data_IF_462269463219
#
_entry.id   IF_462269463219
#
_cell.length_a   1.000
_cell.length_b   1.000
_cell.length_c   1.000
_cell.angle_alpha   90.00
_cell.angle_beta   90.00
_cell.angle_gamma   90.00
#
_symmetry.space_group_name_H-M   'P 1'
#
loop_
_entity.id
_entity.type
_entity.pdbx_description
1 polymer ?
#
# COMPACT_ATOMS: atom_id res chain seq x y z
N UNK A 1 -9.41 -5.58 22.32
CA UNK A 1 -8.00 -6.13 23.21
C UNK A 1 -7.32 -6.92 22.15
N UNK A 2 -6.20 -6.07 22.36
CA UNK A 2 -5.20 -6.59 21.87
C UNK A 2 -3.16 -6.77 22.09
N UNK A 3 -3.23 -7.14 23.45
CA UNK A 3 -1.77 -7.04 23.57
C UNK A 3 -0.96 -7.18 23.04
N UNK A 4 -0.84 -8.54 22.39
CA UNK A 4 0.03 -8.90 21.51
C UNK A 4 0.58 -8.20 20.34
N UNK A 5 -0.11 -6.88 20.15
CA UNK A 5 0.30 -6.07 19.03
C UNK A 5 0.67 -4.77 19.90
N UNK A 6 1.07 -4.27 21.16
CA UNK A 6 1.86 -3.97 22.02
C UNK A 6 3.06 -4.02 21.94
N UNK A 7 4.05 -3.63 21.79
CA UNK A 7 5.14 -2.72 22.36
C UNK A 7 5.37 -2.10 23.38
N UNK A 8 6.59 -2.27 24.45
CA UNK A 8 6.73 -2.14 25.43
C UNK A 8 6.41 -0.95 26.34
N UNK A 9 6.43 0.17 25.24
CA UNK A 9 5.68 1.67 25.87
C UNK A 9 3.85 1.76 25.46
N UNK A 10 3.81 0.47 24.87
CA UNK A 10 2.00 1.07 24.41
C UNK A 10 1.73 1.21 23.22
N UNK A 11 2.30 1.55 22.25
CA UNK A 11 2.81 1.81 21.20
C UNK A 11 2.59 0.60 20.51
N UNK A 12 1.86 0.33 18.91
CA UNK A 12 2.30 -0.48 18.02
C UNK A 12 3.99 -0.81 18.26
N UNK A 13 4.63 -2.36 17.67
CA UNK A 13 5.68 -2.71 17.90
C UNK A 13 6.41 -1.75 16.67
N UNK A 14 7.54 -1.57 16.77
CA UNK A 14 8.73 -0.67 16.29
C UNK A 14 9.07 -1.39 14.29
N UNK A 15 9.36 -2.38 14.35
CA UNK A 15 9.21 -2.95 13.49
C UNK A 15 8.43 -4.03 13.27
N UNK A 16 8.49 -4.93 11.60
CA UNK A 16 8.09 -5.36 11.41
C UNK A 16 8.19 -6.97 12.01
N UNK A 17 9.45 -7.18 11.73
CA UNK A 17 9.78 -8.10 12.61
C UNK A 17 9.06 -8.38 13.75
N UNK A 18 8.98 -7.56 14.79
CA UNK A 18 9.03 -7.58 15.80
C UNK A 18 6.93 -7.90 16.18
N UNK A 19 6.49 -7.39 15.01
CA UNK A 19 4.82 -7.52 15.01
C UNK A 19 5.00 -9.21 14.50
N UNK A 20 5.72 -9.67 13.37
CA UNK A 20 5.74 -11.27 12.97
C UNK A 20 6.09 -12.45 13.94
N UNK A 21 6.74 -11.81 14.74
CA UNK A 21 7.36 -12.30 15.62
C UNK A 21 6.70 -13.11 16.86
N UNK A 22 5.62 -11.73 17.22
CA UNK A 22 4.62 -12.16 18.47
C UNK A 22 3.25 -11.64 18.48
N UNK A 23 2.81 -11.38 17.40
CA UNK A 23 1.42 -10.86 17.04
C UNK A 23 0.60 -12.62 16.95
N UNK A 24 -0.09 -12.02 17.70
CA UNK A 24 -1.91 -13.05 17.37
C UNK A 24 -2.25 -13.12 16.30
N UNK A 25 -2.30 -13.95 15.88
CA UNK A 25 -3.42 -13.13 14.09
C UNK A 25 -4.85 -13.87 14.37
N UNK A 26 -5.35 -13.81 15.56
CA UNK A 26 -6.77 -13.49 15.95
C UNK A 26 -6.52 -12.02 16.42
N UNK A 27 -5.77 -11.54 17.28
CA UNK A 27 -5.80 -10.02 17.45
C UNK A 27 -5.64 -8.86 16.47
N UNK A 28 -4.42 -9.69 15.51
CA UNK A 28 -4.24 -8.99 14.16
C UNK A 28 -5.44 -8.75 13.32
N UNK A 29 -6.28 -10.09 13.28
CA UNK A 29 -7.89 -9.92 12.70
C UNK A 29 -8.45 -9.25 12.61
N UNK A 30 -9.08 -8.62 14.50
CA UNK A 30 -9.54 -8.19 15.17
C UNK A 30 -9.41 -6.71 15.05
N UNK A 31 -8.07 -6.39 15.16
CA UNK A 31 -7.71 -4.82 15.18
C UNK A 31 -7.91 -4.11 13.41
N UNK A 32 -7.15 -5.40 12.49
CA UNK A 32 -7.25 -4.52 11.05
C UNK A 32 -9.02 -4.82 11.06
N UNK A 33 -9.76 -5.02 11.01
CA UNK A 33 -11.20 -5.15 11.46
C UNK A 33 -12.25 -4.00 11.57
N UNK A 34 -11.29 -3.59 12.96
CA UNK A 34 -11.52 -2.56 13.82
C UNK A 34 -10.86 -0.97 12.82
N UNK A 35 -9.66 -1.02 12.27
CA UNK A 35 -9.45 -0.14 11.58
C UNK A 35 -10.46 0.64 10.54
N UNK A 36 -10.99 -0.79 9.70
CA UNK A 36 -11.48 -0.29 8.65
C UNK A 36 -12.80 -0.33 8.91
N UNK A 37 -14.13 -0.87 10.29
CA UNK A 37 -15.15 -0.30 10.76
C UNK A 37 -14.98 1.20 11.31
N UNK A 38 -13.56 1.43 11.56
CA UNK A 38 -13.53 3.03 11.96
C UNK A 38 -12.96 3.65 11.09
N UNK A 39 -12.93 3.72 10.07
CA UNK A 39 -13.04 4.37 9.09
C UNK A 39 -14.70 4.25 8.11
N UNK A 40 -14.37 3.56 8.16
CA UNK A 40 -16.03 3.49 7.61
C UNK A 40 -17.20 4.45 8.48
N UNK A 41 -16.95 4.30 9.71
CA UNK A 41 -18.04 4.78 11.02
C UNK A 41 -17.80 6.44 10.35
N UNK A 42 -16.33 6.82 10.63
CA UNK A 42 -15.97 8.18 10.05
C UNK A 42 -16.78 8.68 9.10
N UNK A 43 -17.03 7.78 8.15
CA UNK A 43 -17.60 8.37 6.97
C UNK A 43 -16.51 8.08 5.72
N UNK A 44 -15.55 7.95 5.97
CA UNK A 44 -14.64 7.45 4.86
C UNK A 44 -15.14 6.59 3.48
N UNK A 45 -15.43 6.92 2.29
CA UNK A 45 -15.33 5.93 1.25
C UNK A 45 -14.22 5.13 0.93
N UNK A 46 -13.90 4.34 1.59
CA UNK A 46 -12.91 3.09 1.81
C UNK A 46 -12.97 2.73 0.37
N UNK A 47 -12.01 2.65 0.04
CA UNK A 47 -11.59 2.42 -2.00
C UNK A 47 -11.02 0.82 -2.03
N UNK A 48 -10.04 0.83 -1.51
CA UNK A 48 -8.80 -0.21 -1.06
C UNK A 48 -8.62 -0.58 0.54
N UNK A 49 -7.58 -1.80 0.62
CA UNK A 49 -6.55 -1.83 1.51
C UNK A 49 -5.46 -1.80 0.90
N UNK A 50 -4.59 -1.45 2.19
CA UNK A 50 -2.79 -1.54 1.66
C UNK A 50 -2.42 -1.79 3.44
N UNK A 51 -1.19 -2.39 3.19
CA UNK A 51 -0.43 -2.14 4.49
C UNK A 51 1.04 -1.45 4.96
N UNK A 52 1.02 -0.64 5.77
CA UNK A 52 1.92 0.23 5.79
C UNK A 52 3.12 -0.80 6.68
N UNK A 53 4.47 -0.49 5.63
CA UNK A 53 5.55 -1.36 5.64
C UNK A 53 5.37 -2.47 5.07
N UNK A 54 4.30 -3.07 4.26
CA UNK A 54 4.13 -4.03 3.92
C UNK A 54 4.00 -5.32 5.05
N UNK A 55 3.41 -4.74 6.35
CA UNK A 55 3.22 -5.92 7.38
C UNK A 55 2.23 -6.92 6.95
N UNK A 56 1.05 -6.74 6.29
CA UNK A 56 0.53 -7.62 6.29
C UNK A 56 0.52 -8.52 4.80
N UNK A 57 1.50 -7.81 3.74
CA UNK A 57 1.69 -8.43 2.47
C UNK A 57 3.50 -8.96 2.36
N UNK A 58 3.96 -9.60 3.34
CA UNK A 58 5.23 -10.24 3.30
C UNK A 58 5.26 -11.32 3.91
N UNK A 59 4.52 -11.87 4.87
CA UNK A 59 4.32 -12.62 5.39
C UNK A 59 3.10 -13.85 5.13
N UNK A 60 3.09 -15.01 4.90
CA UNK A 60 1.98 -15.77 4.40
C UNK A 60 0.76 -15.88 5.62
N UNK A 61 1.31 -15.99 6.85
CA UNK A 61 -0.24 -16.11 7.76
C UNK A 61 -0.86 -14.28 8.12
N UNK A 62 0.38 -13.39 7.67
CA UNK A 62 -0.73 -12.46 8.01
C UNK A 62 -1.17 -11.90 5.97
N UNK A 63 -0.76 -12.55 5.53
CA UNK A 63 -1.38 -11.95 4.25
C UNK A 63 -2.49 -13.01 3.87
N UNK A 64 -2.95 -14.30 4.69
CA UNK A 64 -4.43 -14.72 4.98
C UNK A 64 -5.12 -14.04 5.59
N UNK A 65 -4.83 -12.82 6.57
CA UNK A 65 -5.73 -11.68 7.34
C UNK A 65 -6.11 -10.58 6.24
N UNK A 66 -4.87 -9.95 5.59
CA UNK A 66 -5.20 -9.35 4.52
C UNK A 66 -6.05 -9.72 3.57
N UNK A 67 -6.07 -10.54 2.87
CA UNK A 67 -6.74 -11.39 2.23
C UNK A 67 -8.03 -11.63 2.11
N UNK A 68 -8.36 -12.18 3.54
CA UNK A 68 -9.55 -12.60 4.45
C UNK A 68 -10.45 -10.98 4.77
N UNK A 69 -10.06 -10.08 5.02
CA UNK A 69 -10.23 -8.72 4.99
C UNK A 69 -10.93 -7.86 4.08
N UNK A 70 -9.69 -8.47 2.65
CA UNK A 70 -10.13 -7.81 1.61
C UNK A 70 -11.21 -8.04 0.82
N UNK A 71 -11.83 -9.53 0.82
CA UNK A 71 -12.60 -10.20 0.58
C UNK A 71 -13.93 -10.14 1.52
N UNK A 72 -14.22 -9.92 2.59
CA UNK A 72 -14.81 -9.82 3.19
C UNK A 72 -15.64 -7.59 3.07
N UNK A 73 -15.11 -7.40 2.98
CA UNK A 73 -15.41 -5.93 2.95
C UNK A 73 -15.43 -5.63 1.05
N UNK A 74 -15.38 -6.67 0.41
CA UNK A 74 -15.46 -6.13 -1.17
C UNK A 74 -13.98 -4.99 -1.27
N UNK A 75 -13.46 -4.62 -0.91
CA UNK A 75 -12.03 -4.31 -1.17
C UNK A 75 -11.02 -4.52 -2.23
N UNK A 76 -10.15 -3.88 -2.95
CA UNK A 76 -9.01 -4.27 -3.54
C UNK A 76 -7.82 -4.20 -2.94
N UNK A 77 -6.96 -4.87 -3.18
CA UNK A 77 -5.64 -4.80 -2.70
C UNK A 77 -5.09 -4.23 -3.39
N UNK A 78 -3.49 -3.45 -2.18
CA UNK A 78 -2.58 -3.25 -3.22
C UNK A 78 -1.72 -4.21 -3.07
N UNK A 79 -0.84 -4.77 -3.99
CA UNK A 79 -0.23 -6.21 -4.26
C UNK A 79 1.28 -5.69 -4.25
N UNK A 80 1.91 -6.37 -3.59
CA UNK A 80 3.19 -6.82 -4.10
C UNK A 80 4.20 -6.49 -4.76
N UNK A 81 5.09 -6.23 -5.37
CA UNK A 81 5.37 -6.59 -6.70
C UNK A 81 5.91 -8.02 -7.36
N UNK A 82 6.10 -8.14 -8.04
CA UNK A 82 6.41 -10.02 -8.78
C UNK A 82 8.02 -9.90 -8.22
N UNK A 83 8.98 -8.78 -8.25
CA UNK A 83 10.17 -9.30 -7.72
C UNK A 83 9.74 -9.51 -6.11
N UNK A 84 9.52 -8.97 -5.67
CA UNK A 84 9.05 -8.93 -3.99
C UNK A 84 8.53 -10.48 -3.88
N UNK A 85 7.50 -10.87 -4.50
CA UNK A 85 6.81 -11.79 -4.40
C UNK A 85 7.94 -12.94 -4.40
N UNK A 86 8.97 -12.67 -5.31
CA UNK A 86 9.81 -14.30 -5.22
C UNK A 86 10.99 -13.95 -4.06
N UNK A 87 10.97 -12.78 -3.76
CA UNK A 87 12.03 -12.40 -2.74
C UNK A 87 11.59 -12.90 -1.37
N UNK A 88 10.16 -12.56 -0.62
CA UNK A 88 9.48 -13.59 0.60
C UNK A 88 9.63 -14.79 0.09
N UNK A 89 9.39 -15.49 -1.40
CA UNK A 89 9.10 -16.86 -1.15
C UNK A 89 7.89 -17.55 -1.17
N UNK A 90 6.33 -16.71 -1.29
CA UNK A 90 5.29 -17.13 -1.39
C UNK A 90 4.62 -16.56 -2.24
N UNK A 91 3.61 -17.25 -3.08
CA UNK A 91 2.90 -17.27 -4.59
C UNK A 91 1.69 -16.15 -4.30
N UNK A 92 1.59 -14.96 -3.19
CA UNK A 92 0.46 -13.77 -2.54
C UNK A 92 -0.44 -13.75 -3.93
N UNK A 93 0.13 -13.48 -5.20
CA UNK A 93 -0.48 -13.12 -6.19
C UNK A 93 -1.68 -13.97 -6.94
N UNK A 94 -0.45 -15.59 -6.94
CA UNK A 94 -1.76 -16.82 -7.29
C UNK A 94 -2.83 -16.99 -6.21
N UNK A 95 -2.45 -17.33 -5.01
CA UNK A 95 -3.38 -17.08 -3.91
C UNK A 95 -4.52 -16.02 -3.78
N UNK A 96 -3.96 -14.73 -3.93
CA UNK A 96 -5.01 -13.65 -3.99
C UNK A 96 -5.97 -13.49 -5.34
N UNK A 97 -5.41 -14.34 -6.40
CA UNK A 97 -6.14 -14.60 -8.20
C UNK A 97 -7.34 -15.90 -7.88
N UNK A 98 -6.84 -16.94 -7.34
CA UNK A 98 -7.44 -17.81 -7.17
C UNK A 98 -8.49 -17.79 -5.79
N UNK A 99 -8.46 -17.06 -4.83
CA UNK A 99 -9.51 -16.48 -3.74
C UNK A 99 -10.26 -15.38 -4.28
N UNK A 100 -10.22 -14.91 -5.80
CA UNK A 100 -10.96 -13.88 -6.61
C UNK A 100 -10.85 -12.55 -6.10
N UNK A 101 -9.79 -12.38 -5.26
CA UNK A 101 -9.60 -10.73 -5.04
C UNK A 101 -9.19 -9.78 -6.17
N UNK A 102 -9.31 -8.98 -5.86
CA UNK A 102 -9.19 -7.88 -7.09
C UNK A 102 -7.80 -6.84 -6.56
N UNK A 103 -6.59 -6.78 -7.26
CA UNK A 103 -5.66 -5.98 -7.25
C UNK A 103 -4.84 -5.55 -8.56
N UNK A 104 -4.19 -4.92 -7.87
CA UNK A 104 -3.24 -4.38 -9.28
C UNK A 104 -2.10 -4.85 -9.72
N UNK A 105 -1.83 -4.79 -11.48
CA UNK A 105 -0.74 -5.57 -11.73
C UNK A 105 0.33 -5.46 -11.91
N UNK A 106 1.41 -4.00 -11.37
CA UNK A 106 2.24 -3.73 -10.97
C UNK A 106 2.29 -2.85 -9.59
N UNK A 107 3.32 -3.34 -9.04
CA UNK A 107 4.05 -2.01 -8.55
C UNK A 107 5.35 -1.59 -8.28
N UNK A 108 5.25 -0.47 -7.96
CA UNK A 108 6.60 -0.03 -8.07
C UNK A 108 6.92 1.28 -6.59
N UNK A 109 7.56 1.05 -5.89
CA UNK A 109 8.07 1.65 -4.57
C UNK A 109 9.12 2.83 -5.15
N UNK A 110 8.73 4.21 -4.51
CA UNK A 110 9.49 5.38 -5.40
C UNK A 110 10.28 5.62 -4.01
N UNK A 111 11.36 5.24 -3.92
CA UNK A 111 12.34 5.51 -2.43
C UNK A 111 12.61 6.72 -2.14
N UNK A 112 12.02 8.13 -2.76
CA UNK A 112 12.64 9.24 -2.03
C UNK A 112 13.68 10.17 -3.10
N UNK A 113 14.16 11.16 -2.49
CA UNK A 113 15.38 11.66 -2.83
C UNK A 113 16.14 10.90 -4.06
N UNK A 114 16.19 11.34 -5.04
CA UNK A 114 17.09 10.94 -6.33
C UNK A 114 16.24 9.59 -7.43
N UNK A 115 14.68 9.19 -6.49
CA UNK A 115 13.94 8.42 -7.59
C UNK A 115 13.10 9.03 -8.51
N UNK A 116 13.56 10.26 -8.57
CA UNK A 116 12.67 10.79 -9.58
C UNK A 116 13.13 10.56 -11.13
N UNK A 117 14.51 10.40 -11.43
CA UNK A 117 14.92 9.43 -12.32
C UNK A 117 14.02 7.99 -12.91
N UNK A 118 14.58 7.76 -11.97
CA UNK A 118 13.63 6.15 -12.16
C UNK A 118 11.78 6.66 -12.37
N UNK A 119 11.27 7.20 -11.02
CA UNK A 119 10.20 7.65 -11.42
C UNK A 119 9.90 7.66 -12.79
N UNK A 120 10.05 9.02 -13.23
CA UNK A 120 10.01 9.45 -14.80
C UNK A 120 10.62 8.20 -15.81
N UNK A 121 11.36 7.20 -15.52
CA UNK A 121 11.89 6.18 -16.43
C UNK A 121 10.90 5.10 -16.46
N UNK A 122 10.16 4.78 -15.39
CA UNK A 122 9.65 3.79 -15.27
C UNK A 122 7.74 4.40 -16.00
N UNK A 123 7.42 5.69 -15.78
CA UNK A 123 6.63 5.64 -16.22
C UNK A 123 6.54 5.83 -17.77
N UNK A 124 7.88 6.15 -18.92
CA UNK A 124 8.19 5.35 -19.89
C UNK A 124 7.67 4.59 -20.05
N UNK A 125 7.92 3.44 -19.70
CA UNK A 125 7.93 1.84 -19.93
C UNK A 125 6.94 1.45 -19.06
N UNK A 126 5.69 2.12 -18.96
CA UNK A 126 4.32 1.31 -18.40
C UNK A 126 4.27 0.16 -19.34
N UNK A 127 3.33 -0.97 -18.61
CA UNK A 127 2.85 -2.32 -19.47
C UNK A 127 1.37 -2.12 -19.04
N UNK A 128 0.84 -2.79 -20.12
CA UNK A 128 -0.44 -2.97 -19.81
C UNK A 128 -0.76 -3.46 -18.53
N UNK A 129 -1.98 -2.87 -18.30
CA UNK A 129 -2.34 -3.23 -16.76
C UNK A 129 -2.70 -2.01 -15.62
N UNK A 130 -3.41 -2.48 -14.13
CA UNK A 130 -3.13 -0.95 -13.75
C UNK A 130 -1.78 -1.29 -13.24
N UNK A 131 -1.02 -0.52 -13.03
CA UNK A 131 0.19 0.13 -12.38
C UNK A 131 0.05 1.14 -11.72
N UNK A 132 0.65 0.70 -10.20
CA UNK A 132 0.57 1.68 -8.61
C UNK A 132 1.97 2.04 -8.45
N UNK A 133 1.90 3.38 -8.32
CA UNK A 133 3.51 3.50 -7.97
C UNK A 133 3.32 4.34 -6.09
N UNK A 134 4.06 3.65 -5.65
CA UNK A 134 3.94 4.41 -4.18
C UNK A 134 4.52 5.58 -4.18
N UNK A 135 4.06 6.74 -3.23
CA UNK A 135 5.43 7.53 -3.00
C UNK A 135 4.72 7.84 -1.56
N UNK A 136 5.47 9.12 -1.25
CA UNK A 136 4.97 9.69 0.29
C UNK A 136 5.29 10.92 0.26
N UNK A 137 4.36 11.71 -0.47
CA UNK A 137 4.17 13.21 -0.71
C UNK A 137 4.14 14.14 0.73
N UNK A 138 4.89 15.03 1.41
CA UNK A 138 4.41 15.58 2.43
C UNK A 138 4.64 17.23 2.48
N UNK A 139 4.18 17.82 3.30
CA UNK A 139 4.47 19.09 3.17
C UNK A 139 5.89 19.41 4.37
N UNK A 140 6.66 20.40 3.97
CA UNK A 140 8.26 20.29 4.60
C UNK A 140 7.19 21.21 6.21
N UNK A 141 7.60 20.83 7.27
CA UNK A 141 7.13 21.07 8.49
C UNK A 141 8.12 20.51 9.57
N UNK A 142 7.95 21.22 10.69
CA UNK A 142 8.80 21.00 11.99
C UNK A 142 8.09 19.70 12.31
N UNK A 143 6.93 19.40 12.38
CA UNK A 143 6.62 17.85 12.83
C UNK A 143 7.55 17.01 11.70
N UNK A 144 7.04 16.78 10.78
CA UNK A 144 7.58 15.79 9.14
C UNK A 144 9.14 15.38 10.05
N UNK A 145 10.03 16.96 10.23
CA UNK A 145 11.56 16.98 10.45
C UNK A 145 11.58 15.87 11.69
N UNK A 146 10.77 16.18 12.90
CA UNK A 146 10.98 15.44 13.89
C UNK A 146 10.42 13.55 14.32
N UNK A 147 9.67 13.30 12.74
CA UNK A 147 8.82 11.89 12.69
C UNK A 147 10.08 11.43 11.78
N UNK A 148 10.05 12.12 10.66
CA UNK A 148 11.10 11.15 9.69
C UNK A 148 12.14 11.65 9.71
N UNK A 149 12.91 11.47 10.33
CA UNK A 149 14.10 12.19 10.31
C UNK A 149 15.10 11.84 9.59
N UNK A 150 14.99 10.12 8.80
CA UNK A 150 15.81 9.84 7.57
C UNK A 150 15.53 9.75 6.64
N UNK A 151 14.02 10.23 5.82
CA UNK A 151 13.60 10.37 4.66
C UNK A 151 12.84 11.37 4.44
N UNK A 152 12.65 12.76 5.61
CA UNK A 152 11.73 13.88 5.39
C UNK A 152 11.99 14.59 3.94
N UNK A 153 13.47 15.21 3.51
CA UNK A 153 13.80 15.23 2.60
C UNK A 153 13.09 14.80 0.82
N UNK A 154 13.17 13.30 1.50
CA UNK A 154 12.41 12.98 0.17
C UNK A 154 11.01 12.88 -0.11
N UNK A 155 10.53 13.40 1.33
CA UNK A 155 8.38 13.37 1.23
C UNK A 155 8.10 14.56 0.97
N UNK A 156 9.43 15.52 0.93
CA UNK A 156 9.25 17.04 0.48
C UNK A 156 9.37 17.02 -0.83
N UNK A 157 10.18 16.24 -1.99
CA UNK A 157 10.82 16.33 -2.98
C UNK A 157 9.34 15.78 -3.47
N UNK A 158 9.23 14.61 -3.49
CA UNK A 158 7.91 13.75 -3.65
C UNK A 158 6.65 14.67 -4.13
N UNK A 159 6.22 15.70 -2.57
CA UNK A 159 5.10 16.67 -2.71
C UNK A 159 5.54 17.74 -3.74
N UNK A 160 6.28 18.26 -3.86
CA UNK A 160 7.28 19.30 -4.88
C UNK A 160 7.01 18.73 -6.71
N UNK A 161 7.02 17.44 -6.50
CA UNK A 161 7.28 16.78 -7.72
C UNK A 161 5.50 16.67 -8.79
N UNK A 162 4.86 16.10 -7.14
CA UNK A 162 3.45 15.47 -7.83
C UNK A 162 2.62 16.43 -7.43
N UNK A 163 3.17 17.82 -6.70
CA UNK A 163 1.80 18.72 -5.97
C UNK A 163 2.22 20.03 -6.55
N UNK A 164 3.51 20.68 -7.64
CA UNK A 164 4.07 21.79 -7.86
C UNK A 164 4.75 21.54 -9.31
N UNK A 165 5.01 20.23 -9.77
CA UNK A 165 5.40 20.22 -10.94
C UNK A 165 4.35 19.53 -11.77
N UNK A 166 4.42 20.29 -13.16
CA UNK A 166 3.52 19.79 -14.48
C UNK A 166 3.46 18.48 -15.36
N UNK A 167 4.88 18.03 -15.17
CA UNK A 167 5.44 16.97 -16.37
C UNK A 167 4.93 15.97 -15.68
N UNK A 168 4.52 15.09 -14.66
CA UNK A 168 3.49 13.78 -14.67
C UNK A 168 2.42 13.61 -15.47
N UNK A 169 1.59 14.78 -15.32
CA UNK A 169 0.72 14.65 -16.18
C UNK A 169 0.45 14.41 -17.67
N UNK A 170 1.00 15.33 -18.54
CA UNK A 170 1.97 15.33 -19.96
C UNK A 170 2.45 13.61 -20.12
N UNK A 171 3.06 13.29 -18.91
CA UNK A 171 4.08 12.26 -19.56
C UNK A 171 3.48 10.63 -19.27
N UNK A 172 2.27 10.61 -18.15
CA UNK A 172 1.36 9.51 -18.30
C UNK A 172 0.32 9.92 -19.69
N UNK A 173 0.24 10.77 -20.07
CA UNK A 173 -1.15 10.79 -21.61
C UNK A 173 0.12 10.44 -23.00
N UNK A 174 1.32 10.66 -22.58
CA UNK A 174 1.98 10.67 -24.18
C UNK A 174 2.19 9.03 -24.04
N UNK A 175 2.62 8.62 -22.59
CA UNK A 175 2.88 6.76 -22.78
C UNK A 175 1.22 6.21 -22.50
N UNK A 176 0.44 7.02 -22.95
CA UNK A 176 -1.00 6.45 -22.88
C UNK A 176 -1.70 6.03 -21.67
N UNK A 177 -1.50 6.59 -20.69
CA UNK A 177 -1.98 5.98 -19.58
C UNK A 177 -2.94 6.78 -18.77
N UNK A 178 -3.83 6.14 -18.56
CA UNK A 178 -5.01 7.04 -17.66
C UNK A 178 -4.92 7.32 -16.20
N UNK A 179 -5.10 8.36 -15.65
CA UNK A 179 -4.82 8.33 -14.11
C UNK A 179 -5.76 7.95 -13.33
N UNK A 180 -6.22 6.67 -12.68
CA UNK A 180 -7.35 6.39 -12.15
C UNK A 180 -6.76 6.16 -10.71
N UNK A 181 -8.14 6.55 -9.55
CA UNK A 181 -8.20 6.41 -8.17
C UNK A 181 -8.54 4.47 -8.02
N UNK A 182 -8.36 3.96 -6.94
CA UNK A 182 -9.03 2.34 -6.77
C UNK A 182 -10.21 2.53 -7.05
N UNK A 183 -11.38 3.49 -7.46
CA UNK A 183 -13.05 3.32 -6.75
C UNK A 183 -13.34 2.18 -8.17
N UNK A 184 -12.58 2.44 -9.39
CA UNK A 184 -13.08 1.66 -10.69
C UNK A 184 -12.82 -0.23 -10.13
N UNK A 185 -11.22 -0.63 -9.42
CA UNK A 185 -11.13 -1.56 -9.02
C UNK A 185 -11.62 -1.94 -7.93
N UNK A 186 -12.62 -1.23 -7.04
CA UNK A 186 -13.26 -1.52 -5.81
C UNK A 186 -14.52 -2.14 -7.08
N UNK A 187 -15.00 -1.38 -7.76
CA UNK A 187 -16.55 -1.40 -8.82
C UNK A 187 -16.80 -2.82 -9.18
N UNK A 188 -15.19 -3.43 -9.82
CA UNK A 188 -14.79 -4.46 -10.13
C UNK A 188 -15.00 -5.84 -9.32
N UNK A 189 -14.49 -5.24 -7.77
CA UNK A 189 -14.93 -6.30 -7.13
C UNK A 189 -15.83 -6.48 -6.71
N UNK A 190 -16.66 -5.51 -6.69
CA UNK A 190 -18.29 -5.83 -6.38
C UNK A 190 -19.15 -6.68 -7.47
N UNK A 191 -19.23 -6.23 -8.42
CA UNK A 191 -19.92 -6.70 -9.11
C UNK A 191 -19.96 -8.09 -9.62
N UNK A 192 -18.64 -8.41 -9.08
CA UNK A 192 -18.15 -10.41 -9.74
C UNK A 192 -17.74 -10.29 -10.75
N UNK A 193 -16.56 -10.48 -10.54
CA UNK A 193 -15.46 -10.49 -12.44
C UNK A 193 -15.95 -11.19 -13.10
#
# INVERSE_FOLDING_TARGET
HAPSLLGGDGGFPRTVEDVWDHADLDEVRRECRAQIERAILWGFDVSHLDAHMGTLQLRPEFFDVYLELALAFELPLRMVSTAMERYVGFPARAVAAEAGAVFTDHFRLVPGVGSRQTFERDLRSLRPGVTEFLLHPAVDSAELRSLATDDWQARVDDHRMICRENWVRPLLEENGATLIGYRPLRELARTGG
#
